data_IF_405798468806
#
_entry.id   IF_405798468806
#
_cell.length_a   1.000
_cell.length_b   1.000
_cell.length_c   1.000
_cell.angle_alpha   90.00
_cell.angle_beta   90.00
_cell.angle_gamma   90.00
#
_symmetry.space_group_name_H-M   'P 1'
#
loop_
_entity.id
_entity.type
_entity.pdbx_description
1 polymer ?
#
# COMPACT_ATOMS: atom_id res chain seq x y z
N UNK A 1 5.05 -28.88 -14.97
CA UNK A 1 3.52 -29.05 -13.92
C UNK A 1 2.96 -27.75 -14.08
N UNK A 2 1.96 -27.70 -14.59
CA UNK A 2 1.18 -26.57 -15.61
C UNK A 2 0.23 -25.87 -14.35
N UNK A 3 0.46 -24.64 -14.10
CA UNK A 3 -0.31 -23.90 -13.11
C UNK A 3 -1.60 -23.76 -13.22
N UNK A 4 -2.60 -24.50 -13.27
CA UNK A 4 -3.81 -24.40 -13.40
C UNK A 4 -4.76 -22.89 -12.71
N UNK A 5 -4.88 -22.42 -14.15
CA UNK A 5 -5.64 -20.66 -13.70
C UNK A 5 -6.75 -21.66 -13.03
N UNK A 6 -6.94 -21.03 -12.03
CA UNK A 6 -7.83 -20.61 -10.66
C UNK A 6 -9.07 -20.14 -11.12
N UNK A 7 -8.91 -19.36 -12.32
CA UNK A 7 -10.19 -18.45 -12.59
C UNK A 7 -10.96 -19.50 -13.83
N UNK A 8 -10.57 -20.63 -14.45
CA UNK A 8 -11.24 -21.70 -15.07
C UNK A 8 -12.49 -22.05 -14.34
N UNK A 9 -12.23 -22.40 -13.18
CA UNK A 9 -13.36 -22.79 -12.00
C UNK A 9 -14.91 -21.99 -11.74
N UNK A 10 -14.55 -20.99 -11.67
CA UNK A 10 -15.37 -20.07 -11.32
C UNK A 10 -15.96 -19.61 -12.29
N UNK A 11 -16.18 -19.32 -13.54
CA UNK A 11 -16.66 -19.44 -14.88
C UNK A 11 -17.49 -20.34 -14.93
N UNK A 12 -17.78 -21.48 -14.68
CA UNK A 12 -18.31 -22.57 -14.73
C UNK A 12 -19.49 -22.72 -13.23
N UNK A 13 -19.58 -22.34 -12.85
CA UNK A 13 -20.44 -22.09 -11.55
C UNK A 13 -21.61 -21.23 -11.78
N UNK A 14 -22.25 -20.77 -13.49
CA UNK A 14 -23.19 -20.71 -13.55
C UNK A 14 -24.66 -21.55 -12.90
N UNK A 15 -25.61 -20.93 -12.99
CA UNK A 15 -26.75 -21.82 -12.28
C UNK A 15 -27.04 -22.50 -13.31
N UNK A 16 -27.23 -23.53 -13.62
CA UNK A 16 -27.20 -24.37 -14.78
C UNK A 16 -28.51 -25.65 -15.02
N UNK A 17 -29.71 -25.07 -13.79
CA UNK A 17 -30.66 -25.95 -14.11
C UNK A 17 -31.54 -25.49 -12.86
N UNK A 18 -32.51 -24.70 -13.02
CA UNK A 18 -34.05 -24.58 -12.21
C UNK A 18 -34.70 -26.00 -12.60
N UNK A 19 -34.24 -27.03 -11.97
CA UNK A 19 -35.24 -28.15 -11.92
C UNK A 19 -35.76 -28.77 -13.22
N UNK A 20 -36.39 -30.22 -13.60
CA UNK A 20 -36.66 -30.41 -14.80
C UNK A 20 -37.92 -29.83 -15.66
N UNK A 21 -37.75 -29.64 -16.36
CA UNK A 21 -38.89 -28.98 -17.18
C UNK A 21 -40.33 -29.97 -16.90
N UNK A 22 -41.66 -29.14 -17.02
CA UNK A 22 -42.73 -29.40 -17.49
C UNK A 22 -42.55 -29.93 -18.48
N UNK A 23 -43.56 -31.36 -18.75
CA UNK A 23 -43.68 -32.23 -19.80
C UNK A 23 -44.21 -30.97 -21.18
N UNK A 24 -44.28 -31.05 -22.39
CA UNK A 24 -44.39 -30.30 -22.94
C UNK A 24 -46.00 -29.94 -23.78
N UNK A 25 -47.11 -29.92 -22.55
CA UNK A 25 -48.27 -29.92 -22.85
C UNK A 25 -49.36 -29.04 -21.93
N UNK A 26 -48.25 -28.21 -20.92
CA UNK A 26 -48.54 -26.92 -20.50
C UNK A 26 -48.15 -25.63 -21.13
N UNK A 27 -49.33 -24.70 -21.31
CA UNK A 27 -49.12 -23.20 -21.69
C UNK A 27 -48.10 -22.47 -20.36
N UNK A 28 -46.80 -22.00 -20.94
CA UNK A 28 -45.96 -21.51 -20.06
C UNK A 28 -46.37 -20.35 -19.22
N UNK A 29 -46.79 -20.38 -18.18
CA UNK A 29 -46.86 -19.79 -16.91
C UNK A 29 -45.86 -19.80 -16.26
N UNK A 30 -44.77 -18.36 -16.84
CA UNK A 30 -43.10 -18.35 -15.97
C UNK A 30 -42.82 -19.21 -14.58
N UNK A 31 -42.39 -19.79 -14.65
CA UNK A 31 -42.33 -20.96 -13.13
C UNK A 31 -41.87 -19.51 -11.95
N UNK A 32 -43.01 -19.47 -10.85
CA UNK A 32 -42.63 -18.48 -10.12
C UNK A 32 -41.42 -19.05 -9.42
N UNK A 33 -40.33 -18.89 -8.68
CA UNK A 33 -39.49 -18.77 -8.26
C UNK A 33 -39.73 -18.03 -6.80
N UNK A 34 -39.98 -18.88 -5.76
CA UNK A 34 -40.14 -18.70 -4.53
C UNK A 34 -38.62 -18.96 -3.83
N UNK A 35 -37.85 -17.93 -3.31
CA UNK A 35 -36.69 -18.09 -2.40
C UNK A 35 -37.46 -17.71 -1.04
N UNK A 36 -37.00 -18.52 0.10
CA UNK A 36 -37.13 -18.61 0.93
C UNK A 36 -36.44 -17.41 1.53
N UNK A 37 -37.54 -16.82 2.74
CA UNK A 37 -36.49 -15.43 3.39
C UNK A 37 -35.44 -16.25 4.75
N UNK A 38 -35.08 -17.04 4.83
CA UNK A 38 -34.23 -17.50 5.67
C UNK A 38 -33.41 -17.46 5.17
N UNK A 39 -33.20 -18.39 3.66
CA UNK A 39 -32.36 -18.49 2.62
C UNK A 39 -31.60 -16.63 1.95
N UNK A 40 -32.54 -15.96 2.31
CA UNK A 40 -31.88 -15.03 1.48
C UNK A 40 -31.25 -13.93 2.93
N UNK A 41 -32.28 -14.34 4.16
CA UNK A 41 -31.32 -13.36 5.21
C UNK A 41 -29.93 -14.43 5.59
N UNK A 42 -29.77 -15.36 5.63
CA UNK A 42 -28.65 -16.34 5.27
C UNK A 42 -27.41 -15.62 4.52
N UNK A 43 -27.64 -15.57 3.48
CA UNK A 43 -26.67 -14.70 2.48
C UNK A 43 -26.42 -13.31 2.74
N UNK A 44 -27.38 -12.87 3.78
CA UNK A 44 -27.15 -10.76 3.70
C UNK A 44 -26.06 -11.77 5.07
N UNK A 45 -26.45 -12.40 5.88
CA UNK A 45 -25.64 -12.53 6.85
C UNK A 45 -23.94 -13.12 6.73
N UNK A 46 -24.06 -13.84 5.77
CA UNK A 46 -22.65 -14.10 5.48
C UNK A 46 -22.06 -12.54 4.64
N UNK A 47 -22.74 -12.35 3.92
CA UNK A 47 -22.20 -10.91 3.61
C UNK A 47 -21.66 -9.76 4.62
N UNK A 48 -22.72 -9.35 5.53
CA UNK A 48 -22.12 -9.07 6.69
C UNK A 48 -21.01 -9.40 7.31
N UNK A 49 -20.59 -10.47 7.21
CA UNK A 49 -19.61 -11.48 7.88
C UNK A 49 -18.80 -10.90 7.38
N UNK A 50 -18.16 -11.32 5.99
CA UNK A 50 -17.13 -10.20 5.04
C UNK A 50 -16.55 -9.61 5.29
N UNK A 51 -17.68 -8.46 5.24
CA UNK A 51 -17.92 -7.66 4.82
C UNK A 51 -17.09 -6.94 6.52
N UNK A 52 -17.26 -6.97 7.45
CA UNK A 52 -16.78 -7.14 8.83
C UNK A 52 -15.20 -7.62 8.97
N UNK A 53 -15.30 -8.93 8.44
CA UNK A 53 -13.90 -9.42 8.18
C UNK A 53 -12.41 -8.55 7.68
N UNK A 54 -13.68 -8.03 6.21
CA UNK A 54 -12.54 -7.31 5.62
C UNK A 54 -12.31 -5.72 6.19
N UNK A 55 -13.01 -5.40 6.77
CA UNK A 55 -12.73 -3.77 7.85
C UNK A 55 -11.77 -4.14 8.95
N UNK A 56 -11.97 -5.22 9.59
CA UNK A 56 -11.02 -5.33 10.60
C UNK A 56 -9.58 -5.79 9.98
N UNK A 57 -9.53 -6.50 8.78
CA UNK A 57 -7.89 -6.79 8.35
C UNK A 57 -7.85 -5.46 8.12
N UNK A 58 -8.50 -4.54 7.52
CA UNK A 58 -8.02 -3.20 6.78
C UNK A 58 -7.42 -2.53 7.96
N UNK A 59 -8.13 -2.34 9.25
CA UNK A 59 -7.43 -2.00 10.96
C UNK A 59 -6.36 -2.00 11.26
N UNK A 60 -6.04 -4.01 11.47
CA UNK A 60 -5.11 -4.54 11.78
C UNK A 60 -3.80 -4.17 11.08
N UNK A 61 -4.01 -4.27 9.39
CA UNK A 61 -2.50 -3.60 8.57
C UNK A 61 -2.93 -2.27 8.39
N UNK A 62 -3.45 -1.11 9.09
CA UNK A 62 -3.22 0.37 8.89
C UNK A 62 -3.42 0.44 7.78
N UNK A 63 -4.08 -0.09 6.43
CA UNK A 63 -4.42 0.77 5.21
C UNK A 63 -5.58 1.75 5.36
N UNK A 64 -5.93 1.76 6.34
CA UNK A 64 -7.15 3.02 6.46
C UNK A 64 -6.74 3.26 7.86
N UNK A 65 -7.00 4.72 8.28
CA UNK A 65 -6.51 5.52 9.11
C UNK A 65 -8.05 5.35 9.87
N UNK A 66 -8.00 4.85 11.37
CA UNK A 66 -9.63 5.05 11.76
C UNK A 66 -10.15 5.92 12.03
N UNK A 67 -9.87 7.44 11.71
CA UNK A 67 -11.35 8.19 11.62
C UNK A 67 -11.88 8.20 10.17
N UNK A 68 -11.08 7.64 9.03
CA UNK A 68 -11.33 7.27 7.60
C UNK A 68 -12.35 6.08 7.58
N UNK A 69 -11.91 4.77 7.87
CA UNK A 69 -12.63 3.65 8.31
C UNK A 69 -13.88 3.48 9.14
N UNK A 70 -14.15 4.88 9.77
CA UNK A 70 -15.33 4.68 10.62
C UNK A 70 -16.29 6.08 9.56
N UNK A 71 -15.47 6.82 9.48
CA UNK A 71 -16.09 7.48 8.54
C UNK A 71 -17.24 6.60 7.33
N UNK A 72 -16.23 5.49 7.01
CA UNK A 72 -16.70 4.64 5.45
C UNK A 72 -17.82 3.81 6.25
N UNK A 73 -17.41 3.22 7.02
CA UNK A 73 -18.37 2.58 7.58
C UNK A 73 -19.73 2.84 7.91
N UNK A 74 -19.53 4.07 8.75
CA UNK A 74 -21.01 5.01 8.77
C UNK A 74 -22.06 4.80 7.66
N UNK A 75 -21.27 5.66 6.82
CA UNK A 75 -21.64 6.05 5.48
C UNK A 75 -22.47 4.22 5.05
N UNK A 76 -21.63 2.98 4.95
CA UNK A 76 -22.38 2.30 4.76
C UNK A 76 -23.48 1.86 5.48
N UNK A 77 -23.21 1.71 6.68
CA UNK A 77 -24.19 1.39 7.37
C UNK A 77 -25.80 2.43 7.08
N UNK A 78 -25.27 3.29 7.34
CA UNK A 78 -26.58 4.40 6.29
C UNK A 78 -27.12 4.36 4.98
N UNK A 79 -26.61 3.80 4.15
CA UNK A 79 -26.90 3.62 3.14
C UNK A 79 -27.85 2.01 3.02
N UNK A 80 -27.10 0.98 3.68
CA UNK A 80 -27.77 -0.02 3.97
C UNK A 80 -29.09 0.01 4.65
N UNK A 81 -29.32 0.77 6.08
CA UNK A 81 -30.37 0.98 6.37
C UNK A 81 -31.84 1.69 5.57
N UNK A 82 -31.19 2.29 4.72
CA UNK A 82 -31.90 3.54 4.02
C UNK A 82 -32.23 2.70 3.06
N UNK A 83 -31.77 1.41 2.25
CA UNK A 83 -32.50 0.61 1.54
C UNK A 83 -33.57 -0.76 2.43
N UNK A 84 -34.51 -0.36 1.32
CA UNK A 84 -36.07 -1.26 1.50
C UNK A 84 -35.38 -2.59 0.73
N UNK A 85 -35.54 -2.80 -0.35
CA UNK A 85 -35.18 -3.54 -1.12
C UNK A 85 -33.85 -4.71 -0.88
N UNK A 86 -34.50 -6.05 -0.14
CA UNK A 86 -32.95 -6.99 0.05
C UNK A 86 -32.23 -7.22 -1.30
N UNK A 87 -33.12 -7.13 -2.28
CA UNK A 87 -31.64 -7.75 -3.32
C UNK A 87 -30.68 -6.71 -3.59
N UNK A 88 -30.99 -4.88 -3.43
CA UNK A 88 -30.52 -3.79 -3.68
C UNK A 88 -29.91 -4.11 -2.75
N UNK A 89 -30.13 -3.77 -1.52
CA UNK A 89 -28.99 -4.11 -0.36
C UNK A 89 -27.70 -5.13 -0.18
N UNK A 90 -28.06 -6.65 -0.61
CA UNK A 90 -27.40 -7.09 -0.95
C UNK A 90 -26.06 -6.96 -2.21
N UNK A 91 -26.53 -6.18 -3.43
CA UNK A 91 -26.27 -5.50 -4.03
C UNK A 91 -24.83 -4.51 -3.38
N UNK A 92 -25.60 -3.94 -2.68
CA UNK A 92 -24.71 -2.32 -2.30
C UNK A 92 -23.81 -3.12 -1.34
N UNK A 93 -23.94 -4.06 -0.44
CA UNK A 93 -22.90 -5.02 0.31
C UNK A 93 -22.24 -5.82 -0.43
N UNK A 94 -22.25 -5.93 -1.26
CA UNK A 94 -21.13 -7.27 -2.50
C UNK A 94 -20.42 -6.04 -3.07
N UNK A 95 -20.91 -4.54 -3.18
CA UNK A 95 -20.05 -3.38 -3.48
C UNK A 95 -19.61 -2.70 -2.93
N UNK A 96 -19.40 -2.82 -1.51
CA UNK A 96 -18.91 -2.39 -0.71
C UNK A 96 -17.93 -3.36 -0.24
N UNK A 97 -17.51 -4.45 -0.49
CA UNK A 97 -16.52 -5.58 -0.02
C UNK A 97 -16.15 -5.81 -0.97
N UNK A 98 -16.17 -5.19 -2.40
CA UNK A 98 -15.27 -5.27 -3.74
C UNK A 98 -14.70 -3.84 -3.43
N UNK A 99 -15.14 -3.06 -2.89
CA UNK A 99 -14.48 -1.81 -2.80
C UNK A 99 -13.10 -1.78 -1.39
N UNK A 100 -13.35 -2.82 -0.32
CA UNK A 100 -12.50 -3.04 0.76
C UNK A 100 -11.11 -3.86 -0.10
N UNK A 101 -11.55 -4.33 -0.69
CA UNK A 101 -10.57 -5.47 -1.82
C UNK A 101 -9.97 -4.64 -2.48
N UNK A 102 -10.28 -3.69 -3.22
CA UNK A 102 -9.65 -3.39 -4.09
C UNK A 102 -8.57 -2.35 -3.31
N UNK A 103 -8.94 -1.47 -2.43
CA UNK A 103 -8.25 -0.87 -1.30
C UNK A 103 -6.62 -1.76 -0.94
N UNK A 104 -7.28 -3.05 -0.19
CA UNK A 104 -6.41 -4.17 0.18
C UNK A 104 -5.29 -4.13 -1.20
N UNK A 105 -6.22 -4.90 -2.16
CA UNK A 105 -5.26 -4.55 -3.27
C UNK A 105 -3.97 -3.82 -3.79
N UNK A 106 -4.56 -2.52 -3.73
CA UNK A 106 -3.85 -1.03 -4.52
C UNK A 106 -2.49 -0.98 -2.73
N UNK A 107 -3.19 -1.35 -1.50
CA UNK A 107 -1.96 -1.65 -0.35
C UNK A 107 -0.92 -2.57 -0.89
N UNK A 108 -1.51 -3.54 -0.71
CA UNK A 108 -0.58 -4.89 -1.30
C UNK A 108 0.51 -4.44 -2.56
N UNK A 109 -0.09 -3.89 -3.79
CA UNK A 109 0.63 -3.80 -5.03
C UNK A 109 1.57 -2.58 -4.49
N UNK A 110 1.14 -1.38 -3.61
CA UNK A 110 1.97 -0.53 -2.62
C UNK A 110 2.96 -1.08 -2.34
N UNK A 111 3.25 -1.85 -1.60
CA UNK A 111 4.25 -2.56 -1.08
C UNK A 111 5.33 -2.74 -1.41
N UNK A 112 6.48 -2.30 -1.35
CA UNK A 112 7.58 -2.93 -1.79
C UNK A 112 8.01 -4.07 -2.43
N UNK A 113 7.77 -4.74 -3.30
CA UNK A 113 7.97 -6.11 -4.06
C UNK A 113 9.86 -5.52 -3.86
N UNK A 114 10.43 -6.62 -2.85
CA UNK A 114 11.45 -6.46 -2.98
C UNK A 114 12.15 -6.88 -3.96
N UNK A 115 12.95 -6.01 -4.60
CA UNK A 115 14.00 -6.30 -6.48
C UNK A 115 14.31 -7.91 -5.87
N UNK A 116 13.82 -8.69 -6.85
CA UNK A 116 14.18 -10.04 -6.99
C UNK A 116 14.98 -10.34 -7.23
N UNK A 117 16.04 -9.95 -6.17
CA UNK A 117 17.52 -11.05 -6.85
C UNK A 117 18.66 -10.34 -6.04
N UNK A 118 18.76 -9.27 -4.91
CA UNK A 118 20.26 -8.69 -4.31
C UNK A 118 19.58 -8.83 -2.88
N UNK A 119 20.30 -9.96 -2.62
CA UNK A 119 20.65 -11.16 -1.41
C UNK A 119 21.38 -9.63 -0.42
N UNK A 120 20.65 -8.76 -0.02
CA UNK A 120 21.25 -7.92 1.24
C UNK A 120 21.91 -8.79 2.52
N UNK A 121 22.75 -8.63 2.39
CA UNK A 121 23.37 -9.02 3.62
C UNK A 121 23.59 -7.78 4.88
N UNK A 122 22.35 -8.50 6.00
CA UNK A 122 22.19 -7.79 7.07
C UNK A 122 22.99 -8.14 8.37
N UNK A 123 23.75 -7.16 9.08
CA UNK A 123 24.27 -7.91 10.21
C UNK A 123 23.64 -6.92 11.24
N UNK A 124 22.72 -6.73 11.40
CA UNK A 124 21.77 -6.19 12.50
C UNK A 124 20.36 -5.87 12.48
N UNK A 125 19.62 -6.37 13.57
CA UNK A 125 17.83 -6.17 13.36
C UNK A 125 17.75 -4.92 12.57
N UNK A 126 18.92 -4.00 13.17
CA UNK A 126 18.62 -2.36 12.97
C UNK A 126 19.41 -2.19 11.55
N UNK A 127 19.76 -2.64 10.84
CA UNK A 127 20.23 -2.28 9.45
C UNK A 127 19.64 -2.97 8.56
N UNK A 128 18.54 -4.09 8.29
CA UNK A 128 17.66 -4.36 8.03
C UNK A 128 16.40 -3.69 8.06
N UNK A 129 16.00 -2.79 9.31
CA UNK A 129 15.66 -1.33 9.11
C UNK A 129 15.44 -0.39 8.53
N UNK A 130 16.66 0.01 8.52
CA UNK A 130 17.01 1.13 7.78
C UNK A 130 17.26 1.16 6.09
N UNK A 131 17.25 -0.35 5.85
CA UNK A 131 17.52 -0.84 4.73
C UNK A 131 15.61 -0.76 3.81
N UNK A 132 15.04 -1.43 5.10
CA UNK A 132 13.19 -1.23 4.04
C UNK A 132 12.93 -0.07 4.69
N UNK A 133 13.21 0.93 4.71
CA UNK A 133 13.03 2.82 5.26
C UNK A 133 13.42 3.40 4.37
N UNK A 134 14.54 2.84 3.35
CA UNK A 134 15.28 3.50 2.22
C UNK A 134 14.72 2.90 1.30
N UNK A 135 14.25 1.66 0.99
CA UNK A 135 13.42 1.04 -0.23
C UNK A 135 11.60 1.58 0.21
N UNK A 136 11.10 2.02 1.19
CA UNK A 136 9.91 2.69 1.46
C UNK A 136 9.89 3.97 0.23
N UNK A 137 11.38 4.73 1.18
CA UNK A 137 11.62 5.58 0.64
C UNK A 137 11.56 6.15 -0.95
N UNK A 138 12.51 5.40 -1.80
CA UNK A 138 12.98 4.80 -3.02
C UNK A 138 11.48 4.67 -3.46
N UNK A 139 10.72 3.83 -3.14
CA UNK A 139 9.45 3.07 -3.92
C UNK A 139 8.49 4.05 -4.14
N UNK A 140 8.64 5.53 -2.96
CA UNK A 140 7.61 6.46 -3.57
C UNK A 140 8.53 7.59 -4.31
N UNK A 141 9.95 7.81 -4.25
CA UNK A 141 10.20 7.94 -5.63
C UNK A 141 10.16 8.17 -6.85
N UNK A 142 9.36 6.91 -7.29
CA UNK A 142 9.09 6.72 -8.67
C UNK A 142 8.03 7.35 -9.27
N UNK A 143 7.45 7.57 -7.91
CA UNK A 143 6.38 8.50 -8.35
C UNK A 143 6.16 9.76 -7.48
N UNK A 144 6.11 10.83 -8.74
CA UNK A 144 6.24 12.55 -8.53
C UNK A 144 5.79 12.97 -7.55
N UNK A 145 6.66 13.68 -6.82
CA UNK A 145 6.95 14.79 -6.06
C UNK A 145 5.56 15.35 -4.91
N UNK A 146 5.46 14.60 -4.41
CA UNK A 146 4.66 14.72 -2.79
C UNK A 146 5.32 15.38 -1.75
N UNK A 147 5.57 16.02 -1.34
CA UNK A 147 6.12 16.46 0.36
C UNK A 147 5.51 15.29 1.09
N UNK A 148 6.47 14.64 1.80
CA UNK A 148 6.00 13.32 2.16
C UNK A 148 6.24 14.07 3.96
N UNK A 149 5.27 13.86 4.67
CA UNK A 149 5.24 14.76 5.80
C UNK A 149 4.69 13.32 6.73
N UNK A 150 6.43 13.09 7.19
CA UNK A 150 6.15 11.47 8.61
C UNK A 150 6.07 12.24 9.72
N UNK A 151 4.49 11.88 10.03
CA UNK A 151 4.32 12.51 11.47
C UNK A 151 5.04 11.55 12.77
N UNK A 152 5.58 11.47 13.55
CA UNK A 152 6.29 10.97 14.55
C UNK A 152 5.48 9.72 15.26
N UNK A 153 4.06 9.81 15.72
CA UNK A 153 3.36 9.18 15.59
C UNK A 153 3.69 7.90 14.58
N UNK A 154 3.80 8.10 13.50
CA UNK A 154 3.88 7.10 12.48
C UNK A 154 5.15 6.99 12.19
N UNK A 155 6.04 7.30 11.98
CA UNK A 155 7.51 7.08 12.56
C UNK A 155 7.86 5.74 13.51
N UNK A 156 6.76 6.27 14.61
CA UNK A 156 7.14 5.45 15.93
C UNK A 156 6.30 4.18 15.87
N UNK A 157 5.35 4.18 14.93
CA UNK A 157 4.54 2.96 14.29
C UNK A 157 5.90 1.93 13.29
N UNK A 158 6.07 2.77 12.34
CA UNK A 158 7.17 1.87 11.42
C UNK A 158 8.93 1.76 12.34
N UNK A 159 8.83 1.70 13.51
CA UNK A 159 9.84 2.04 14.39
C UNK A 159 9.78 0.36 15.22
N UNK A 160 8.30 0.34 15.52
CA UNK A 160 8.09 -0.77 16.47
C UNK A 160 8.40 -2.25 15.76
N UNK A 161 8.86 -2.59 16.59
CA UNK A 161 9.10 -4.47 15.98
C UNK A 161 7.97 -5.17 15.57
N UNK A 162 8.05 -6.05 14.91
CA UNK A 162 6.84 -7.19 14.83
C UNK A 162 6.71 -7.94 16.01
N UNK A 163 7.01 -8.05 16.99
CA UNK A 163 7.24 -8.44 18.41
C UNK A 163 7.36 -7.13 19.84
N UNK A 164 6.90 -6.17 19.51
CA UNK A 164 6.90 -4.69 20.36
C UNK A 164 8.02 -4.74 21.03
N UNK A 165 9.11 -5.08 20.85
CA UNK A 165 10.51 -4.49 21.36
C UNK A 165 10.76 -3.12 20.72
N UNK A 166 10.66 -1.88 21.20
CA UNK A 166 10.74 -0.47 20.95
C UNK A 166 12.30 -0.39 20.44
N UNK A 167 12.77 -0.17 19.23
CA UNK A 167 14.38 0.24 18.64
C UNK A 167 14.65 1.32 18.99
N UNK A 168 15.77 1.64 19.82
CA UNK A 168 16.10 3.16 19.50
C UNK A 168 16.13 3.63 18.33
N UNK A 169 15.21 4.86 18.44
CA UNK A 169 15.13 5.96 17.24
C UNK A 169 16.94 6.71 16.83
N UNK A 170 17.27 6.67 17.96
CA UNK A 170 18.77 7.11 17.20
C UNK A 170 19.52 6.30 17.15
N UNK A 171 19.62 5.11 17.08
CA UNK A 171 20.57 3.85 16.52
C UNK A 171 20.23 3.72 15.51
N UNK A 172 18.13 3.16 15.03
CA UNK A 172 18.07 3.58 13.44
C UNK A 172 18.06 4.20 12.94
N UNK A 173 18.52 5.93 13.28
CA UNK A 173 19.00 7.14 12.83
C UNK A 173 19.98 6.95 12.14
N UNK A 174 21.41 6.28 13.21
CA UNK A 174 22.66 6.07 12.77
C UNK A 174 23.12 4.81 11.86
N UNK A 175 22.39 4.14 11.86
CA UNK A 175 22.21 3.19 10.72
C UNK A 175 21.90 3.09 9.41
N UNK A 176 21.43 4.24 8.96
CA UNK A 176 20.79 4.94 7.48
C UNK A 176 22.10 5.99 7.31
N UNK A 177 22.52 6.16 8.00
CA UNK A 177 24.10 7.16 7.76
C UNK A 177 25.21 6.06 6.60
N UNK A 178 25.70 6.71 5.63
CA UNK A 178 26.74 6.39 5.41
C UNK A 178 27.70 6.75 5.47
N UNK A 179 28.52 6.06 6.60
CA UNK A 179 29.85 6.91 7.40
C UNK A 179 30.99 7.27 5.90
N UNK A 180 31.04 6.51 4.42
CA UNK A 180 31.95 7.22 3.83
C UNK A 180 31.84 8.51 3.44
N UNK A 181 30.28 8.67 3.35
CA UNK A 181 29.72 10.05 2.92
C UNK A 181 30.24 11.18 4.03
N UNK A 182 29.67 10.36 5.05
CA UNK A 182 30.24 11.45 6.68
C UNK A 182 31.84 11.77 6.43
N UNK A 183 32.52 11.11 5.93
CA UNK A 183 34.39 11.18 6.32
C UNK A 183 34.69 12.12 4.73
N UNK A 184 34.31 12.00 3.99
CA UNK A 184 33.76 12.81 2.53
C UNK A 184 33.25 13.86 2.76
N UNK A 185 32.67 14.34 3.46
CA UNK A 185 32.03 15.85 3.76
C UNK A 185 33.49 16.64 4.53
N UNK A 186 33.86 15.32 5.46
CA UNK A 186 34.58 16.15 6.96
C UNK A 186 35.78 16.58 5.82
N UNK A 187 36.49 15.57 5.01
CA UNK A 187 37.60 15.67 4.16
C UNK A 187 37.81 17.17 3.38
N UNK A 188 36.03 17.16 3.07
CA UNK A 188 36.14 18.37 2.15
C UNK A 188 35.82 20.20 3.02
N UNK A 189 35.85 19.99 4.59
CA UNK A 189 35.53 20.76 5.33
C UNK A 189 36.41 21.78 5.56
N UNK A 190 36.17 22.91 5.63
CA UNK A 190 37.80 24.13 5.82
C UNK A 190 38.28 23.49 7.29
N UNK A 191 39.55 23.39 6.80
CA UNK A 191 40.33 23.28 8.56
C UNK A 191 42.11 24.06 8.18
N UNK A 192 42.51 24.71 9.25
CA UNK A 192 43.41 25.47 9.19
C UNK A 192 44.67 24.45 8.54
N UNK A 193 44.10 23.20 9.12
CA UNK A 193 45.58 22.19 9.04
C UNK A 193 45.60 21.68 7.14
N UNK A 194 44.23 21.71 6.67
CA UNK A 194 44.49 21.72 5.14
C UNK A 194 43.14 23.38 4.30
N UNK A 195 44.02 24.34 4.02
CA UNK A 195 43.43 25.60 3.62
C UNK A 195 42.83 25.19 2.35
N UNK A 196 42.10 25.98 1.64
CA UNK A 196 41.89 25.83 0.59
C UNK A 196 40.79 27.25 0.35
N UNK A 197 40.84 28.06 -0.74
CA UNK A 197 39.83 29.48 -1.11
C UNK A 197 38.84 28.69 -1.31
N UNK A 198 37.48 29.18 -1.23
CA UNK A 198 35.93 29.09 -1.82
C UNK A 198 35.84 30.13 -2.34
N UNK A 199 34.49 30.80 -3.15
CA UNK A 199 33.79 31.91 -3.40
C UNK A 199 34.37 32.64 -3.86
N UNK A 200 36.06 32.63 -4.97
CA UNK A 200 36.38 33.71 -5.72
C UNK A 200 35.56 34.46 -6.22
N UNK A 201 36.04 35.87 -6.74
CA UNK A 201 35.29 36.42 -7.61
C UNK A 201 35.41 35.77 -9.48
N UNK A 202 34.90 35.67 -10.21
CA UNK A 202 34.95 34.81 -11.28
C UNK A 202 34.81 36.28 -12.70
N UNK A 203 35.57 35.92 -13.51
CA UNK A 203 35.40 36.58 -14.68
C UNK A 203 34.43 35.83 -15.40
N UNK A 204 33.47 36.69 -16.69
CA UNK A 204 32.46 35.64 -17.43
C UNK A 204 33.04 34.69 -18.46
N UNK A 205 34.63 34.38 -18.54
CA UNK A 205 35.08 33.74 -19.07
C UNK A 205 34.92 32.25 -18.51
N UNK A 206 35.10 32.33 -17.30
CA UNK A 206 35.16 30.86 -16.39
C UNK A 206 34.09 30.93 -15.53
N UNK A 207 33.04 31.78 -14.98
CA UNK A 207 32.16 31.64 -14.53
C UNK A 207 31.30 30.65 -14.73
N UNK A 208 30.47 30.28 -16.24
CA UNK A 208 29.89 30.02 -16.54
C UNK A 208 30.04 28.34 -16.57
N UNK A 209 31.49 27.89 -16.67
CA UNK A 209 32.25 26.52 -16.73
C UNK A 209 32.19 25.65 -15.33
N UNK A 210 32.13 26.98 -14.51
CA UNK A 210 32.07 26.77 -12.93
C UNK A 210 30.92 26.63 -12.69
N UNK A 211 29.26 27.04 -13.20
CA UNK A 211 28.43 26.98 -13.27
C UNK A 211 27.98 25.38 -13.10
N UNK A 212 27.95 25.10 -14.44
CA UNK A 212 27.51 23.89 -15.01
C UNK A 212 28.20 22.51 -14.57
N UNK A 213 29.60 22.82 -13.55
CA UNK A 213 30.28 21.98 -13.33
C UNK A 213 29.29 21.25 -12.06
N UNK A 214 28.41 21.89 -11.56
CA UNK A 214 27.30 21.16 -10.26
C UNK A 214 26.31 20.28 -11.21
N UNK A 215 26.53 20.45 -12.38
CA UNK A 215 24.97 19.83 -13.09
C UNK A 215 25.26 18.10 -12.72
N UNK A 216 26.40 17.72 -12.52
CA UNK A 216 26.45 16.18 -12.25
C UNK A 216 26.11 15.65 -11.10
N UNK A 217 26.04 16.79 -9.94
CA UNK A 217 25.24 16.07 -8.85
C UNK A 217 23.69 16.09 -8.79
N UNK A 218 23.17 17.32 -9.52
CA UNK A 218 21.91 17.05 -10.28
C UNK A 218 21.32 16.05 -10.77
N UNK A 219 22.45 15.72 -12.11
CA UNK A 219 21.53 14.99 -12.75
C UNK A 219 21.45 13.23 -11.78
N UNK A 220 22.85 13.53 -10.51
CA UNK A 220 22.86 12.00 -9.85
C UNK A 220 21.82 11.95 -8.94
N UNK A 221 21.06 13.10 -8.54
CA UNK A 221 20.04 13.16 -7.71
C UNK A 221 18.91 12.50 -7.24
N UNK A 222 18.34 12.31 -8.65
CA UNK A 222 17.45 11.26 -8.83
C UNK A 222 17.57 9.41 -8.28
N UNK A 223 18.71 9.04 -8.62
CA UNK A 223 18.98 7.67 -8.69
C UNK A 223 19.62 7.77 -7.16
N UNK A 224 19.66 8.72 -6.18
CA UNK A 224 20.24 8.59 -4.89
C UNK A 224 19.02 8.83 -4.06
N UNK A 225 17.68 9.17 -4.07
CA UNK A 225 16.71 9.45 -3.20
C UNK A 225 16.07 8.01 -3.87
#
# INVERSE_FOLDING_TARGET
MQERNSMEIVDTLRINTFGPMPKADVLPDDPILEIPLADMQSILEALIETHNLLSEAMQETGILRGRELARLTESHSQALRAEKSPITKMLLINAYIRQHLTRIREALKARPTAESGKVVQVCSKIMARAIQLIDHVKSFGAGQGKDISLDSSQARLLFAGKEGEEVSRKETIKAMIDDELVFAHRKRALNPDNPFIRGTAQNPDVYFQGRESANTFYDKCPDTV
#
